data_IF_140685423306
#
_entry.id   IF_140685423306
#
_cell.length_a   1.000
_cell.length_b   1.000
_cell.length_c   1.000
_cell.angle_alpha   90.00
_cell.angle_beta   90.00
_cell.angle_gamma   90.00
#
_symmetry.space_group_name_H-M   'P 1'
#
loop_
_entity.id
_entity.type
_entity.pdbx_description
1 polymer ?
#
# COMPACT_ATOMS: atom_id res chain seq x y z
N UNK A 1 7.56 -6.85 -17.84
CA UNK A 1 7.56 -5.81 -17.25
C UNK A 1 6.87 -4.88 -17.16
N UNK A 2 7.37 -4.36 -15.62
CA UNK A 2 5.54 -3.12 -15.42
C UNK A 2 6.32 -1.95 -16.41
N UNK A 3 5.29 -1.21 -16.92
CA UNK A 3 5.03 0.27 -17.52
C UNK A 3 4.73 1.40 -16.30
N UNK A 4 5.56 1.22 -15.77
CA UNK A 4 4.67 2.42 -14.71
C UNK A 4 4.72 4.07 -15.10
N UNK A 5 5.18 4.29 -16.36
CA UNK A 5 4.01 5.44 -16.58
C UNK A 5 2.87 5.46 -17.15
N UNK A 6 2.77 4.31 -17.41
CA UNK A 6 1.35 4.02 -17.96
C UNK A 6 0.37 3.39 -16.85
N UNK A 7 0.79 3.27 -15.42
CA UNK A 7 0.08 2.68 -14.22
C UNK A 7 -0.18 4.11 -13.57
N UNK A 8 0.79 4.37 -13.60
CA UNK A 8 0.89 6.07 -12.88
C UNK A 8 -0.34 7.22 -13.71
N UNK A 9 -0.04 7.04 -15.30
CA UNK A 9 -1.26 7.71 -16.26
C UNK A 9 -2.49 7.52 -15.23
N UNK A 10 -2.58 6.36 -15.29
CA UNK A 10 -4.22 5.63 -14.58
C UNK A 10 -4.79 6.02 -13.89
N UNK A 11 -3.44 6.21 -12.65
CA UNK A 11 -3.90 5.91 -11.23
C UNK A 11 -4.22 7.61 -10.99
N UNK A 12 -3.11 8.36 -11.66
CA UNK A 12 -3.67 10.08 -11.72
C UNK A 12 -4.03 10.32 -11.92
N UNK A 13 -5.47 9.88 -12.72
CA UNK A 13 -6.57 10.58 -13.30
C UNK A 13 -7.52 10.65 -12.52
N UNK A 14 -7.53 9.55 -11.17
CA UNK A 14 -8.77 9.24 -10.39
C UNK A 14 -8.50 10.44 -9.38
N UNK A 15 -9.26 10.99 -8.31
CA UNK A 15 -9.44 11.54 -7.09
C UNK A 15 -9.20 11.66 -6.21
N UNK A 16 -8.28 11.90 -5.38
CA UNK A 16 -7.47 11.63 -4.34
C UNK A 16 -8.10 10.55 -3.19
N UNK A 17 -9.42 10.52 -2.80
CA UNK A 17 -10.30 9.45 -2.03
C UNK A 17 -9.51 8.62 -2.91
N UNK A 18 -10.09 8.46 -4.34
CA UNK A 18 -10.02 6.85 -4.80
C UNK A 18 -8.24 6.71 -4.58
N UNK A 19 -7.83 7.42 -5.24
CA UNK A 19 -6.69 7.20 -4.88
C UNK A 19 -6.09 6.42 -4.08
N UNK A 20 -6.78 6.95 -2.69
CA UNK A 20 -6.10 6.50 -0.67
C UNK A 20 -6.84 5.31 -1.06
N UNK A 21 -8.05 5.04 -1.57
CA UNK A 21 -9.04 3.51 -1.59
C UNK A 21 -8.22 2.78 -2.18
N UNK A 22 -7.65 2.95 -3.61
CA UNK A 22 -6.53 2.13 -4.22
C UNK A 22 -5.33 1.61 -3.59
N UNK A 23 -4.84 2.26 -2.67
CA UNK A 23 -3.57 2.18 -1.76
C UNK A 23 -4.13 1.05 -0.85
N UNK A 24 -5.22 1.14 -0.06
CA UNK A 24 -6.13 0.25 0.72
C UNK A 24 -6.45 -0.82 0.19
N UNK A 25 -6.49 -1.14 -0.75
CA UNK A 25 -7.16 -2.02 -1.28
C UNK A 25 -6.00 -3.03 -1.93
N UNK A 26 -4.76 -2.71 -2.23
CA UNK A 26 -3.20 -3.29 -2.51
C UNK A 26 -2.77 -3.78 -1.19
N UNK A 27 -2.86 -2.81 0.30
CA UNK A 27 -2.93 -3.25 1.64
C UNK A 27 -3.32 -4.23 1.85
N UNK A 28 -4.91 -4.67 1.29
CA UNK A 28 -5.45 -5.55 1.55
C UNK A 28 -5.23 -7.18 1.15
N UNK A 29 -5.22 -6.66 -0.03
CA UNK A 29 -4.18 -8.01 -1.12
C UNK A 29 -3.19 -8.66 -0.28
N UNK A 30 -2.60 -7.64 0.15
CA UNK A 30 -0.98 -8.33 1.19
C UNK A 30 -1.26 -9.64 1.71
N UNK A 31 -2.37 -9.19 2.25
CA UNK A 31 -2.74 -10.70 3.46
C UNK A 31 -3.17 -11.70 3.06
N UNK A 32 -2.94 -12.10 1.64
CA UNK A 32 -3.56 -13.26 0.86
C UNK A 32 -1.75 -13.94 0.92
N UNK A 33 -1.05 -13.58 0.62
CA UNK A 33 0.49 -14.51 0.87
C UNK A 33 0.35 -15.41 -0.58
N UNK A 34 -0.09 -14.68 -1.41
CA UNK A 34 -0.18 -15.11 -2.90
C UNK A 34 1.33 -14.66 -3.17
N UNK A 35 2.00 -15.44 -4.64
CA UNK A 35 3.47 -15.05 -5.16
C UNK A 35 3.03 -13.58 -5.71
N UNK A 36 2.41 -12.88 -6.08
CA UNK A 36 2.37 -11.44 -6.48
C UNK A 36 2.62 -10.61 -5.37
N UNK A 37 2.27 -10.86 -3.87
CA UNK A 37 2.38 -10.16 -3.16
C UNK A 37 3.64 -9.01 -3.17
N UNK A 38 4.73 -9.29 -3.98
CA UNK A 38 6.25 -8.50 -3.88
C UNK A 38 5.43 -7.67 -4.59
N UNK A 39 4.95 -8.09 -5.42
CA UNK A 39 4.17 -7.03 -6.86
C UNK A 39 3.21 -5.58 -6.43
N UNK A 40 2.47 -6.34 -5.26
CA UNK A 40 1.41 -5.36 -4.94
C UNK A 40 2.57 -4.37 -3.92
N UNK A 41 3.64 -4.82 -3.56
CA UNK A 41 4.49 -4.09 -2.56
C UNK A 41 4.93 -2.95 -3.64
N UNK A 42 5.50 -3.19 -4.30
CA UNK A 42 6.25 -2.34 -5.04
C UNK A 42 4.93 -1.24 -5.63
N UNK A 43 3.93 -1.39 -6.09
CA UNK A 43 2.62 -0.93 -6.80
C UNK A 43 2.27 0.24 -5.56
N UNK A 44 2.08 -0.37 -4.56
CA UNK A 44 1.78 0.07 -3.20
C UNK A 44 2.73 1.18 -3.04
N UNK A 45 4.16 1.07 -2.72
CA UNK A 45 5.44 2.34 -2.72
C UNK A 45 4.90 3.55 -4.06
N UNK A 46 4.73 2.51 -4.91
CA UNK A 46 4.50 3.84 -6.27
C UNK A 46 3.50 4.84 -5.94
N UNK A 47 2.01 4.26 -5.44
CA UNK A 47 0.87 4.85 -5.05
C UNK A 47 1.13 5.90 -4.03
N UNK A 48 1.71 5.47 -3.46
CA UNK A 48 2.11 6.62 -2.02
C UNK A 48 3.11 7.32 -2.60
N UNK A 49 3.99 7.08 -2.99
CA UNK A 49 4.91 8.17 -3.85
C UNK A 49 4.33 9.10 -4.38
N UNK A 50 3.26 8.94 -5.30
CA UNK A 50 2.56 9.63 -6.29
C UNK A 50 1.06 10.51 -5.59
N UNK A 51 0.65 9.96 -4.14
CA UNK A 51 -0.08 10.56 -3.88
C UNK A 51 0.22 11.52 -2.57
N UNK A 52 1.31 10.91 -1.90
CA UNK A 52 1.89 11.86 -0.72
C UNK A 52 1.64 13.00 -0.66
N UNK A 53 2.96 13.94 -1.95
CA UNK A 53 2.54 15.10 -1.99
C UNK A 53 1.32 16.30 -2.04
N UNK A 54 0.14 15.28 -2.62
CA UNK A 54 -1.19 15.94 -2.61
C UNK A 54 -2.02 15.36 -1.10
N UNK A 55 -1.81 15.14 -0.30
CA UNK A 55 -1.84 14.64 0.63
C UNK A 55 -2.20 15.94 1.63
N UNK A 56 -3.31 15.56 2.98
CA UNK A 56 -2.68 16.40 4.15
C UNK A 56 -2.11 16.13 4.47
N UNK A 57 -1.31 16.75 5.39
CA UNK A 57 0.07 16.53 5.99
C UNK A 57 0.02 15.52 6.89
N UNK A 58 -1.24 15.10 8.27
CA UNK A 58 -1.16 14.15 8.73
C UNK A 58 -1.21 12.77 7.67
N UNK A 59 -1.94 12.53 6.85
CA UNK A 59 -2.17 11.38 5.68
C UNK A 59 -0.76 11.05 4.87
N UNK A 60 -0.36 12.49 4.57
CA UNK A 60 1.46 12.20 3.92
C UNK A 60 2.03 11.79 4.91
N UNK A 61 2.41 12.12 6.36
CA UNK A 61 2.82 11.27 7.38
C UNK A 61 2.86 10.26 7.35
N UNK A 62 1.66 9.81 7.51
CA UNK A 62 1.20 8.06 7.51
C UNK A 62 1.63 7.66 6.19
N UNK A 63 1.48 7.86 4.73
CA UNK A 63 1.52 7.01 3.64
C UNK A 63 3.10 6.80 3.85
N UNK A 64 3.85 8.15 4.15
CA UNK A 64 5.32 7.86 3.97
C UNK A 64 5.98 7.00 5.10
N UNK A 65 5.54 6.87 6.17
CA UNK A 65 6.18 5.55 7.29
C UNK A 65 5.34 4.60 6.89
N UNK A 66 4.44 3.89 6.15
CA UNK A 66 3.66 2.77 5.39
C UNK A 66 4.74 2.79 4.31
N UNK A 67 5.30 3.31 3.38
CA UNK A 67 6.28 3.78 2.52
C UNK A 67 7.85 2.82 2.87
N UNK A 68 8.11 3.61 4.03
CA UNK A 68 9.29 2.62 4.69
C UNK A 68 8.96 1.46 5.16
N UNK A 69 7.69 1.16 6.01
CA UNK A 69 7.58 -0.16 6.34
C UNK A 69 7.61 -1.34 5.22
N UNK A 70 7.20 -0.86 3.68
CA UNK A 70 7.01 -1.65 2.82
C UNK A 70 8.43 -1.80 2.19
N UNK A 71 8.94 -0.63 2.36
CA UNK A 71 10.95 -1.34 1.42
C UNK A 71 11.54 -1.95 2.35
N UNK A 72 10.70 -1.99 3.97
CA UNK A 72 11.90 -3.24 4.96
C UNK A 72 11.32 -3.91 4.75
N UNK A 73 9.84 -4.54 4.61
CA UNK A 73 9.47 -5.81 4.06
C UNK A 73 10.14 -6.82 2.84
N UNK A 74 10.01 -5.85 1.75
CA UNK A 74 10.84 -6.07 0.62
C UNK A 74 12.29 -6.40 0.38
N UNK A 75 13.05 -5.81 1.33
CA UNK A 75 14.40 -6.55 1.79
C UNK A 75 14.69 -7.75 2.46
N UNK A 76 13.79 -8.00 3.55
CA UNK A 76 13.35 -9.06 4.16
C UNK A 76 12.48 -10.23 3.37
N UNK A 77 11.71 -10.15 2.25
CA UNK A 77 10.95 -10.91 1.82
C UNK A 77 11.09 -11.82 1.68
N UNK A 78 11.98 -12.88 1.43
CA UNK A 78 12.25 -14.06 1.62
C UNK A 78 12.01 -14.88 2.82
N UNK A 79 12.71 -14.14 4.05
CA UNK A 79 12.68 -14.70 5.24
C UNK A 79 11.40 -14.25 5.87
N UNK A 80 10.91 -13.38 5.36
CA UNK A 80 9.02 -13.01 6.40
C UNK A 80 8.23 -14.42 5.36
N UNK A 81 8.62 -14.96 4.13
CA UNK A 81 7.66 -15.87 3.70
C UNK A 81 8.07 -17.33 4.10
N UNK A 82 9.06 -17.69 4.65
CA UNK A 82 10.01 -18.73 5.11
C UNK A 82 9.28 -18.87 6.38
N UNK A 83 8.89 -17.59 7.22
CA UNK A 83 8.46 -17.83 8.51
C UNK A 83 7.20 -17.81 8.61
N UNK A 84 5.97 -18.56 9.24
CA UNK A 84 4.52 -19.01 9.71
C UNK A 84 4.03 -17.48 10.52
N UNK A 85 5.04 -17.53 11.32
CA UNK A 85 4.59 -15.91 12.59
C UNK A 85 5.14 -14.51 12.03
N UNK A 86 6.21 -14.65 10.79
CA UNK A 86 6.12 -13.45 10.27
C UNK A 86 5.37 -13.24 9.54
N UNK A 87 4.56 -13.75 8.69
CA UNK A 87 3.81 -13.88 7.13
C UNK A 87 2.54 -13.58 8.24
N UNK A 88 2.25 -13.86 9.23
CA UNK A 88 1.30 -13.34 9.99
C UNK A 88 1.14 -12.67 10.13
N UNK A 89 2.32 -11.61 11.15
CA UNK A 89 2.34 -10.70 11.43
C UNK A 89 2.02 -9.60 10.17
N UNK A 90 2.43 -9.75 9.07
CA UNK A 90 2.55 -8.86 8.00
C UNK A 90 0.98 -8.75 7.95
N UNK A 91 0.55 -10.44 7.55
CA UNK A 91 -1.10 -9.66 6.92
C UNK A 91 -2.30 -9.37 8.19
N UNK A 92 -1.66 -9.45 9.48
CA UNK A 92 -2.06 -8.27 10.32
C UNK A 92 -1.92 -6.57 10.26
N UNK A 93 -0.84 -6.42 9.82
CA UNK A 93 -0.24 -5.24 9.74
C UNK A 93 -1.06 -4.44 8.36
N UNK A 94 -0.89 -5.36 7.43
CA UNK A 94 -1.41 -4.67 6.31
C UNK A 94 -3.08 -5.16 6.34
N UNK A 95 -3.77 -5.60 6.98
CA UNK A 95 -4.73 -5.43 7.00
C UNK A 95 -5.14 -3.75 8.29
N UNK A 96 -4.42 -3.83 8.98
CA UNK A 96 -4.42 -2.80 9.61
C UNK A 96 -4.21 -1.25 9.19
N UNK A 97 -3.28 -1.41 8.69
CA UNK A 97 -2.69 -0.15 7.64
C UNK A 97 -3.85 -0.11 6.73
N UNK A 98 -4.35 -0.98 5.92
CA UNK A 98 -5.34 -0.71 5.06
C UNK A 98 -6.93 -0.26 5.76
N UNK A 99 -7.37 -0.02 6.32
CA UNK A 99 -8.34 -0.28 7.49
C UNK A 99 -8.19 1.62 7.52
N UNK A 100 -6.92 1.80 8.08
CA UNK A 100 -6.51 3.36 8.22
C UNK A 100 -6.83 4.41 7.55
N UNK A 101 -6.07 3.88 6.11
CA UNK A 101 -6.03 4.43 4.96
C UNK A 101 -7.15 4.64 4.00
N UNK A 102 -8.65 3.43 4.38
CA UNK A 102 -9.48 3.21 3.60
C UNK A 102 -9.96 4.57 4.52
N UNK A 103 -10.05 4.56 5.74
CA UNK A 103 -10.95 5.76 6.46
C UNK A 103 -10.36 7.04 6.71
N UNK A 104 -8.55 7.34 6.13
CA UNK A 104 -8.69 8.48 5.85
C UNK A 104 -8.80 8.86 4.56
N UNK A 105 -9.25 8.31 3.42
CA UNK A 105 -9.71 8.35 1.97
C UNK A 105 -11.07 9.23 2.09
N UNK A 106 -12.07 8.79 3.31
CA UNK A 106 -13.12 9.47 3.39
C UNK A 106 -14.34 9.01 3.03
N UNK A 107 -13.78 7.53 1.31
CA UNK A 107 -14.75 6.96 1.02
C UNK A 107 -16.17 6.32 1.63
N UNK A 108 -15.78 6.00 2.68
CA UNK A 108 -16.51 5.07 3.52
C UNK A 108 -17.88 6.31 4.27
N UNK A 109 -17.27 7.53 4.22
CA UNK A 109 -18.50 8.31 4.93
C UNK A 109 -19.64 9.00 4.14
N UNK A 110 -20.80 8.83 4.49
CA UNK A 110 -22.61 8.93 3.86
C UNK A 110 -22.10 10.56 3.90
#
# INVERSE_FOLDING_TARGET
MKDWSLIRERYMRDTLPVRLGGIAANLSRIKSFSANDASLIDESKMFIEWTAAQAEIPTAALLVDLQVQLACWQLGWDRIWADSTQRKQVAEQSANWSKQVMELSGLLRE
#
